data_IF_366077295471
#
_entry.id   IF_366077295471
#
_cell.length_a   1.000
_cell.length_b   1.000
_cell.length_c   1.000
_cell.angle_alpha   90.00
_cell.angle_beta   90.00
_cell.angle_gamma   90.00
#
_symmetry.space_group_name_H-M   'P 1'
#
loop_
_entity.id
_entity.type
_entity.pdbx_description
1 polymer ?
#
# COMPACT_ATOMS: atom_id res chain seq x y z
N UNK A 1 3.86 -15.06 39.25
CA UNK A 1 2.51 -14.36 38.77
C UNK A 1 2.23 -13.24 38.29
N UNK A 2 2.75 -12.59 37.56
CA UNK A 2 2.63 -11.51 36.80
C UNK A 2 1.90 -11.13 35.23
N UNK A 3 0.32 -10.31 35.84
CA UNK A 3 -0.36 -10.53 34.90
C UNK A 3 0.09 -9.63 33.78
N UNK A 4 -0.48 -10.05 32.14
CA UNK A 4 -0.03 -8.91 31.64
C UNK A 4 -1.37 -8.39 31.46
N UNK A 5 -0.85 -6.60 31.53
CA UNK A 5 -2.38 -6.33 30.87
C UNK A 5 -2.80 -6.64 29.59
N UNK A 6 -4.12 -6.70 29.27
CA UNK A 6 -5.34 -6.63 28.22
C UNK A 6 -4.53 -5.53 27.54
N UNK A 7 -4.13 -5.91 25.81
CA UNK A 7 -3.73 -4.95 24.90
C UNK A 7 -4.36 -3.60 24.49
N UNK A 8 -4.30 -2.78 24.41
CA UNK A 8 -5.08 -1.68 24.50
C UNK A 8 -5.82 -1.59 23.27
N UNK A 9 -7.16 -0.99 23.01
CA UNK A 9 -8.49 -1.33 21.88
C UNK A 9 -7.59 -0.05 20.60
N UNK A 10 -7.63 -0.91 19.34
CA UNK A 10 -7.24 -0.23 17.99
C UNK A 10 -8.60 0.49 17.64
N UNK A 11 -7.95 2.08 17.92
CA UNK A 11 -9.03 2.90 17.61
C UNK A 11 -9.21 3.42 16.15
N UNK A 12 -10.02 4.51 15.58
CA UNK A 12 -10.39 4.67 14.65
C UNK A 12 -10.15 6.31 14.97
N UNK A 13 -9.08 6.84 14.19
CA UNK A 13 -9.25 8.31 14.38
C UNK A 13 -9.39 8.95 13.14
N UNK A 14 -10.42 10.43 13.12
CA UNK A 14 -10.98 11.04 12.12
C UNK A 14 -9.37 12.32 11.95
N UNK A 15 -8.85 12.75 11.07
CA UNK A 15 -8.39 13.89 11.38
C UNK A 15 -9.40 15.09 10.12
N UNK A 16 -9.77 15.59 10.52
CA UNK A 16 -11.23 16.48 9.51
C UNK A 16 -10.05 18.14 9.19
N UNK A 17 -9.92 17.69 8.23
CA UNK A 17 -9.72 18.73 7.64
C UNK A 17 -10.87 20.15 7.03
N UNK A 18 -10.78 21.62 7.68
CA UNK A 18 -11.86 22.14 7.23
C UNK A 18 -11.97 22.51 6.06
N UNK A 19 -13.60 22.90 5.46
CA UNK A 19 -14.13 23.02 4.32
C UNK A 19 -14.69 21.28 3.81
N UNK A 20 -15.63 20.68 4.07
CA UNK A 20 -16.08 19.65 3.26
C UNK A 20 -15.50 18.66 2.31
N UNK A 21 -15.93 17.54 2.35
CA UNK A 21 -15.31 16.17 1.40
C UNK A 21 -13.81 15.72 1.68
N UNK A 22 -14.52 14.14 2.66
CA UNK A 22 -13.76 13.29 2.52
C UNK A 22 -12.78 13.12 3.11
N UNK A 23 -12.48 12.27 4.87
CA UNK A 23 -11.60 12.46 5.60
C UNK A 23 -10.41 11.08 5.45
N UNK A 24 -9.11 11.19 5.56
CA UNK A 24 -8.33 10.13 5.26
C UNK A 24 -8.45 9.89 6.82
N UNK A 25 -8.81 7.91 6.53
CA UNK A 25 -9.16 7.10 7.67
C UNK A 25 -7.82 6.05 8.14
N UNK A 26 -6.77 6.64 9.15
CA UNK A 26 -5.85 6.18 9.62
C UNK A 26 -6.54 5.26 10.60
N UNK A 27 -5.81 3.52 10.36
CA UNK A 27 -5.78 2.69 11.45
C UNK A 27 -4.83 2.68 12.49
N UNK A 28 -4.57 3.01 13.51
CA UNK A 28 -4.00 3.27 14.49
C UNK A 28 -4.49 3.54 15.70
N UNK A 29 -3.38 2.98 17.04
CA UNK A 29 -3.79 2.93 18.50
C UNK A 29 -3.38 4.57 18.40
N UNK A 30 -3.50 4.86 19.57
CA UNK A 30 -3.13 6.31 20.00
C UNK A 30 -1.72 6.24 20.17
N UNK A 31 -1.08 7.08 19.40
CA UNK A 31 0.27 7.50 19.96
C UNK A 31 0.18 9.00 19.96
N UNK A 32 1.13 9.33 21.55
CA UNK A 32 0.91 10.93 21.64
C UNK A 32 2.43 11.55 20.45
N UNK A 33 2.38 12.23 19.36
CA UNK A 33 3.15 12.87 18.73
C UNK A 33 3.24 12.34 16.93
N UNK A 34 2.27 12.75 16.69
CA UNK A 34 2.54 13.29 14.51
C UNK A 34 2.07 11.92 14.76
N UNK A 35 0.48 12.28 13.30
CA UNK A 35 0.13 11.72 12.05
C UNK A 35 1.41 11.66 11.19
N UNK A 36 1.72 10.56 10.55
CA UNK A 36 3.07 10.16 9.91
C UNK A 36 2.12 10.78 8.22
N UNK A 37 2.24 11.89 8.22
CA UNK A 37 1.82 12.73 6.60
C UNK A 37 2.26 12.16 5.72
N UNK A 38 1.56 11.30 4.42
CA UNK A 38 1.56 10.70 2.95
C UNK A 38 1.23 12.00 2.59
N UNK A 39 2.66 12.57 1.68
CA UNK A 39 2.86 13.70 1.01
C UNK A 39 1.66 13.31 -0.38
N UNK A 40 1.23 12.20 -1.03
CA UNK A 40 0.67 11.65 -1.73
C UNK A 40 -1.24 11.86 -1.90
N UNK A 41 -1.04 11.80 -0.32
CA UNK A 41 -2.90 11.48 0.35
C UNK A 41 -3.70 13.23 -0.21
N UNK A 42 -2.17 13.82 -0.09
CA UNK A 42 -3.44 15.73 -1.08
C UNK A 42 -3.32 15.67 -2.20
N UNK A 43 -2.88 14.57 -2.96
CA UNK A 43 -2.65 14.87 -4.95
C UNK A 43 -3.93 13.80 -5.42
N UNK A 44 -4.74 13.15 -4.13
CA UNK A 44 -5.54 12.16 -4.55
C UNK A 44 -7.06 12.63 -3.74
N UNK A 45 -7.59 13.42 -4.74
CA UNK A 45 -8.65 14.07 -4.46
C UNK A 45 -9.88 13.28 -3.86
N UNK A 46 -11.26 14.07 -2.86
CA UNK A 46 -12.60 13.29 -2.58
C UNK A 46 -13.03 12.15 -2.66
N UNK A 47 -11.89 11.30 -3.19
CA UNK A 47 -13.02 9.68 -3.07
C UNK A 47 -11.77 8.53 -2.85
N UNK A 48 -10.70 8.78 -2.46
CA UNK A 48 -9.39 7.85 -2.12
C UNK A 48 -9.70 7.71 -0.26
N UNK A 49 -10.02 6.61 0.20
CA UNK A 49 -9.43 6.15 1.86
C UNK A 49 -8.41 5.64 1.48
N UNK A 50 -7.28 6.46 2.04
CA UNK A 50 -5.67 5.54 2.69
C UNK A 50 -5.86 4.85 4.35
N UNK A 51 -5.74 3.53 4.35
CA UNK A 51 -5.51 3.08 5.11
C UNK A 51 -4.15 2.25 5.57
N UNK A 52 -3.30 2.09 6.09
CA UNK A 52 -2.41 1.84 7.07
C UNK A 52 -2.22 0.66 8.41
N UNK A 53 -2.53 -0.31 7.64
CA UNK A 53 -2.43 -1.25 9.19
C UNK A 53 -1.35 -1.58 9.92
N UNK A 54 -0.98 -0.82 11.26
CA UNK A 54 0.07 -0.74 12.25
C UNK A 54 -0.12 -2.00 12.88
N UNK A 55 -0.55 -3.35 12.50
CA UNK A 55 -0.33 -4.07 13.34
C UNK A 55 0.38 -5.40 13.08
N UNK A 56 0.95 -6.13 13.84
CA UNK A 56 1.71 -7.36 13.87
C UNK A 56 0.78 -8.30 13.29
N UNK A 57 1.54 -10.02 12.72
CA UNK A 57 0.49 -11.12 12.42
C UNK A 57 -0.09 -11.66 13.76
N UNK A 58 -0.32 -11.07 15.05
CA UNK A 58 -1.09 -11.04 16.20
C UNK A 58 -2.49 -10.16 16.07
N UNK A 59 -2.50 -9.52 15.33
CA UNK A 59 -3.45 -8.46 15.39
C UNK A 59 -3.28 -7.44 16.81
N UNK A 60 -1.94 -7.33 16.78
CA UNK A 60 -1.66 -6.29 17.96
C UNK A 60 -1.26 -5.21 17.61
N UNK A 61 -1.91 -3.95 17.65
CA UNK A 61 -1.26 -2.65 17.25
C UNK A 61 -0.14 -2.41 17.69
N UNK A 62 0.83 -2.15 16.89
CA UNK A 62 2.46 -1.67 16.97
C UNK A 62 2.67 -0.30 16.86
N UNK A 63 3.52 0.13 17.36
CA UNK A 63 4.25 1.30 16.62
C UNK A 63 4.70 1.28 15.48
N UNK A 64 4.40 2.04 14.40
CA UNK A 64 5.15 2.32 13.06
C UNK A 64 6.15 2.23 12.81
N UNK A 65 7.24 1.95 11.79
CA UNK A 65 8.55 2.79 12.18
C UNK A 65 8.44 3.31 11.57
N UNK A 66 9.52 4.63 12.68
CA UNK A 66 9.94 5.71 12.58
C UNK A 66 11.18 5.99 11.61
N UNK A 67 11.13 7.43 10.19
CA UNK A 67 11.74 6.95 9.35
C UNK A 67 13.83 7.47 10.23
N UNK A 68 13.73 8.23 11.23
CA UNK A 68 14.89 8.31 11.95
C UNK A 68 15.42 7.12 12.82
N UNK A 69 14.54 5.99 12.56
CA UNK A 69 14.79 5.05 13.36
C UNK A 69 16.30 4.06 12.84
N UNK A 70 16.79 2.85 14.04
CA UNK A 70 18.10 2.10 13.12
C UNK A 70 17.39 1.50 12.05
N UNK A 71 17.84 1.98 10.72
CA UNK A 71 17.17 0.76 9.49
C UNK A 71 18.33 -0.29 9.68
N UNK A 72 19.44 -0.55 10.82
CA UNK A 72 19.90 -2.26 10.48
C UNK A 72 18.58 -3.39 11.15
N UNK A 73 17.97 -2.12 12.33
CA UNK A 73 16.72 -3.68 12.60
C UNK A 73 15.71 -3.62 12.24
N UNK A 74 15.36 -2.70 10.96
CA UNK A 74 14.28 -2.64 10.04
C UNK A 74 13.95 -3.78 9.55
N UNK A 75 15.06 -4.33 9.16
CA UNK A 75 14.44 -6.30 8.46
C UNK A 75 14.23 -7.18 9.84
N UNK A 76 14.10 -6.85 10.79
CA UNK A 76 13.60 -7.42 11.98
C UNK A 76 12.21 -7.05 12.22
N UNK A 77 12.43 -5.78 12.28
CA UNK A 77 10.84 -4.89 12.98
C UNK A 77 9.62 -5.81 11.79
N UNK A 78 10.41 -5.88 10.39
CA UNK A 78 9.73 -6.11 8.84
C UNK A 78 9.02 -7.58 9.13
N UNK A 79 10.18 -8.50 9.69
CA UNK A 79 9.69 -9.45 10.07
C UNK A 79 8.38 -10.06 10.77
N UNK A 80 7.86 -9.96 11.48
CA UNK A 80 6.99 -9.39 12.33
C UNK A 80 5.70 -8.87 12.20
N UNK A 81 5.61 -8.53 10.34
CA UNK A 81 4.86 -8.03 10.13
C UNK A 81 4.74 -8.44 8.50
N UNK A 82 4.09 -9.85 8.68
CA UNK A 82 3.53 -10.01 6.94
C UNK A 82 2.58 -9.78 6.02
N UNK A 83 3.48 -9.08 5.06
CA UNK A 83 2.11 -8.10 4.26
C UNK A 83 1.11 -8.98 4.15
N UNK A 84 1.16 -10.22 3.97
CA UNK A 84 0.02 -11.49 3.39
C UNK A 84 -1.05 -11.37 4.52
N UNK A 85 -0.92 -10.55 6.07
CA UNK A 85 -1.70 -11.13 7.21
C UNK A 85 -2.35 -10.23 7.83
N UNK A 86 -2.71 -9.75 6.52
CA UNK A 86 -3.95 -8.68 6.92
C UNK A 86 -5.33 -7.79 6.56
N UNK A 87 -5.73 -9.29 6.17
CA UNK A 87 -6.97 -9.81 5.64
C UNK A 87 -7.93 -9.41 6.82
N UNK A 88 -7.76 -9.63 8.36
CA UNK A 88 -8.85 -9.34 9.05
C UNK A 88 -8.95 -7.65 9.32
N UNK A 89 -7.84 -6.95 9.44
CA UNK A 89 -7.70 -5.55 9.42
C UNK A 89 -8.24 -4.69 8.06
N UNK A 90 -8.19 -5.54 7.13
CA UNK A 90 -8.65 -4.77 5.31
C UNK A 90 -10.67 -5.42 5.73
N UNK A 91 -10.73 -6.41 6.22
CA UNK A 91 -12.44 -6.66 6.37
C UNK A 91 -12.74 -5.71 7.41
N UNK A 92 -11.92 -5.00 8.32
CA UNK A 92 -12.77 -4.02 9.13
C UNK A 92 -12.59 -2.92 8.30
N UNK A 93 -11.94 -2.78 7.54
CA UNK A 93 -11.27 -1.41 6.68
C UNK A 93 -13.20 -1.53 5.64
N UNK A 94 -13.20 -1.94 5.06
CA UNK A 94 -13.54 -2.71 3.63
C UNK A 94 -15.31 -2.27 4.28
N UNK A 95 -15.51 -3.15 5.40
CA UNK A 95 -17.18 -2.71 6.18
C UNK A 95 -17.02 -1.60 7.16
N UNK A 96 -16.28 -1.00 7.43
CA UNK A 96 -16.55 0.56 7.47
C UNK A 96 -16.88 0.89 6.66
N UNK A 97 -15.95 1.32 5.08
CA UNK A 97 -16.14 2.03 4.28
C UNK A 97 -17.56 1.92 3.50
N UNK A 98 -17.63 0.58 3.46
CA UNK A 98 -18.82 0.18 2.86
C UNK A 98 -20.54 0.68 3.33
N UNK A 99 -20.47 0.53 5.39
CA UNK A 99 -21.53 0.35 5.80
C UNK A 99 -21.50 2.13 6.17
N UNK A 100 -20.73 2.44 6.53
CA UNK A 100 -20.48 3.62 7.64
C UNK A 100 -20.36 4.89 6.42
N UNK A 101 -19.26 4.52 5.08
CA UNK A 101 -18.80 5.84 4.18
C UNK A 101 -19.68 5.66 3.23
N UNK A 102 -21.05 4.87 3.02
CA UNK A 102 -21.32 4.42 1.88
C UNK A 102 -20.80 3.92 0.80
N UNK A 103 -19.74 3.72 0.63
CA UNK A 103 -18.67 3.30 -0.65
C UNK A 103 -18.96 2.49 -1.57
N UNK A 104 -19.15 1.93 -2.35
CA UNK A 104 -19.92 1.57 -3.66
C UNK A 104 -18.90 0.68 -4.31
N UNK A 105 -17.91 1.31 -4.37
CA UNK A 105 -16.24 1.12 -5.13
C UNK A 105 -15.22 1.34 -4.55
N UNK A 106 -14.59 0.65 -4.02
CA UNK A 106 -13.47 0.68 -3.65
C UNK A 106 -11.93 -0.25 -4.42
N UNK A 107 -10.70 1.24 -4.22
CA UNK A 107 -9.42 0.14 -5.12
C UNK A 107 -8.71 0.28 -3.39
N UNK A 108 -7.36 -0.41 -3.75
CA UNK A 108 -6.20 -0.23 -3.07
C UNK A 108 -5.00 0.06 -3.53
N UNK A 109 -4.27 0.49 -3.08
CA UNK A 109 -2.53 0.98 -3.28
C UNK A 109 -1.75 0.99 -2.23
N UNK A 110 -0.79 0.57 -2.34
CA UNK A 110 0.29 0.10 -2.31
C UNK A 110 1.64 0.27 -2.12
N UNK A 111 2.36 0.90 -1.23
CA UNK A 111 3.97 1.18 -1.59
C UNK A 111 5.00 0.30 -0.55
N UNK A 112 5.54 -0.45 -1.34
CA UNK A 112 6.78 -1.08 -0.80
C UNK A 112 6.12 -1.92 0.05
N UNK A 113 6.02 -2.54 1.47
CA UNK A 113 5.22 -3.37 1.83
C UNK A 113 4.17 -3.40 1.76
N UNK A 114 3.28 -2.15 1.79
CA UNK A 114 1.81 -1.50 1.15
C UNK A 114 2.13 -2.67 -0.33
N UNK A 115 2.80 -2.37 -1.20
CA UNK A 115 2.96 -2.78 -2.31
C UNK A 115 2.31 -4.33 -2.34
N UNK A 116 2.92 -5.15 -1.71
CA UNK A 116 2.88 -6.36 -1.32
C UNK A 116 1.77 -6.44 -0.90
N UNK A 117 1.56 -6.16 0.35
CA UNK A 117 -0.05 -6.00 0.63
C UNK A 117 -0.95 -6.10 -0.13
N UNK A 118 -1.54 -4.73 -1.09
CA UNK A 118 -1.78 -4.76 -2.49
C UNK A 118 -2.16 -5.39 -3.77
N UNK A 119 -1.00 -6.11 -3.76
CA UNK A 119 -0.70 -7.51 -4.56
C UNK A 119 -1.54 -8.87 -3.50
N UNK A 120 -0.97 -8.58 -3.06
CA UNK A 120 -1.91 -10.09 -2.10
C UNK A 120 -3.46 -9.72 -2.04
N UNK A 121 -4.24 -8.75 -1.18
CA UNK A 121 -5.42 -8.52 -1.80
C UNK A 121 -5.78 -8.37 -2.88
N UNK A 122 -5.09 -7.95 -3.87
CA UNK A 122 -5.64 -7.87 -5.53
C UNK A 122 -6.17 -9.88 -6.20
N UNK A 123 -4.88 -10.59 -5.09
CA UNK A 123 -5.48 -12.54 -5.50
C UNK A 123 -6.57 -12.63 -4.55
N UNK A 124 -6.85 -12.01 -3.61
CA UNK A 124 -7.80 -12.55 -2.62
C UNK A 124 -8.82 -12.42 -2.30
N UNK A 125 -9.02 -10.69 -2.97
CA UNK A 125 -10.36 -10.40 -2.80
C UNK A 125 -11.34 -9.78 -3.75
N UNK A 126 -12.15 -10.16 -4.30
CA UNK A 126 -12.66 -10.18 -5.97
C UNK A 126 -13.55 -9.27 -5.81
N UNK A 127 -14.38 -8.57 -4.36
CA UNK A 127 -15.27 -7.13 -4.35
C UNK A 127 -14.47 -6.08 -4.49
N UNK A 128 -12.72 -5.55 -4.85
CA UNK A 128 -12.44 -4.81 -5.09
C UNK A 128 -12.83 -4.41 -6.61
N UNK A 129 -12.24 -2.82 -6.37
CA UNK A 129 -12.49 -2.56 -8.54
C UNK A 129 -11.02 -2.35 -8.95
N UNK A 130 -10.19 -1.94 -8.48
CA UNK A 130 -8.57 -2.16 -8.86
C UNK A 130 -7.71 -1.84 -7.53
N UNK A 131 -6.36 -2.13 -7.96
CA UNK A 131 -5.18 -2.20 -7.29
C UNK A 131 -4.09 -2.01 -7.75
N UNK A 132 -3.45 -0.95 -6.85
CA UNK A 132 -2.25 -0.27 -7.54
C UNK A 132 -0.96 -1.24 -6.63
N UNK A 133 -0.20 -1.99 -6.84
CA UNK A 133 0.83 -2.21 -6.18
C UNK A 133 2.38 -1.16 -6.83
N UNK A 134 3.01 -0.55 -5.90
CA UNK A 134 4.30 -0.22 -5.99
C UNK A 134 5.42 -0.69 -5.36
N UNK A 135 6.24 -0.99 -6.09
CA UNK A 135 7.47 -1.48 -6.13
C UNK A 135 7.16 -2.49 -4.62
N UNK A 136 6.08 -3.65 -4.99
CA UNK A 136 5.71 -4.49 -3.94
C UNK A 136 5.26 -5.56 -5.27
N UNK A 137 6.02 -7.06 -4.69
CA UNK A 137 5.95 -8.20 -5.11
C UNK A 137 5.69 -9.22 -3.85
N UNK A 138 4.58 -10.51 -4.11
CA UNK A 138 4.60 -11.29 -2.82
C UNK A 138 5.11 -12.48 -4.11
N UNK A 139 6.67 -12.59 -3.15
CA UNK A 139 8.19 -13.55 -4.11
C UNK A 139 7.71 -15.26 -3.95
N UNK A 140 6.74 -15.36 -2.74
CA UNK A 140 6.77 -17.09 -2.48
C UNK A 140 6.12 -18.00 -2.32
N UNK A 141 5.26 -17.31 -4.01
CA UNK A 141 4.00 -18.10 -4.24
C UNK A 141 3.82 -18.25 -5.71
N UNK A 142 3.55 -19.88 -6.08
CA UNK A 142 3.32 -19.81 -7.19
C UNK A 142 2.42 -19.47 -8.07
N UNK A 143 0.93 -19.17 -7.54
CA UNK A 143 0.11 -18.46 -7.63
C UNK A 143 0.19 -16.82 -7.60
N UNK A 144 1.05 -16.28 -8.22
CA UNK A 144 1.29 -14.37 -7.76
C UNK A 144 0.67 -13.88 -9.27
N UNK A 145 0.10 -14.74 -10.25
CA UNK A 145 -0.77 -14.39 -11.11
C UNK A 145 -1.81 -14.77 -10.83
N UNK A 146 -2.61 -15.18 -9.89
CA UNK A 146 -4.15 -14.90 -9.62
C UNK A 146 -4.74 -14.08 -9.36
N UNK A 147 -4.51 -13.39 -10.28
CA UNK A 147 -5.43 -11.64 -9.95
C UNK A 147 -6.45 -12.03 -9.92
N UNK A 148 -7.72 -11.39 -9.23
CA UNK A 148 -9.12 -11.33 -9.38
C UNK A 148 -9.42 -10.44 -9.93
N UNK A 149 -8.83 -9.27 -9.67
CA UNK A 149 -9.08 -7.58 -9.75
C UNK A 149 -8.01 -6.91 -10.87
N UNK A 150 -8.34 -5.79 -11.75
CA UNK A 150 -7.53 -5.06 -11.97
C UNK A 150 -6.34 -4.43 -11.49
N UNK A 151 -5.11 -4.71 -12.03
CA UNK A 151 -3.83 -4.53 -11.13
C UNK A 151 -2.78 -4.03 -12.12
N UNK A 152 -2.43 -2.42 -11.70
CA UNK A 152 -1.00 -1.47 -11.74
C UNK A 152 -0.22 -1.88 -10.87
N UNK A 153 1.41 -2.30 -11.62
CA UNK A 153 2.60 -2.60 -10.67
C UNK A 153 3.26 -1.55 -11.36
N UNK A 154 3.99 -0.70 -10.33
CA UNK A 154 4.81 -0.23 -10.72
C UNK A 154 6.26 -0.73 -10.17
N UNK A 155 7.15 -0.41 -10.81
CA UNK A 155 9.13 -0.95 -10.30
C UNK A 155 9.53 0.09 -10.58
N UNK A 156 11.17 -0.10 -10.05
CA UNK A 156 12.10 1.08 -10.65
C UNK A 156 13.11 -0.29 -11.50
N UNK A 157 13.81 0.48 -12.29
CA UNK A 157 15.11 -0.22 -12.46
C UNK A 157 15.76 -0.58 -11.49
N UNK A 158 16.68 0.09 -10.82
CA UNK A 158 17.79 -0.13 -10.06
C UNK A 158 16.94 0.06 -8.67
N UNK A 159 16.05 -0.96 -8.36
CA UNK A 159 15.55 -1.26 -7.12
C UNK A 159 16.02 -2.75 -6.74
N UNK A 160 16.93 -2.19 -5.61
CA UNK A 160 17.80 -3.25 -5.11
C UNK A 160 17.16 -4.17 -4.21
N UNK A 161 15.51 -3.90 -4.18
CA UNK A 161 15.05 -4.89 -2.87
C UNK A 161 14.47 -5.62 -3.88
N UNK A 162 13.76 -5.32 -4.67
CA UNK A 162 13.38 -6.30 -6.11
C UNK A 162 14.33 -5.92 -7.18
N UNK A 163 14.72 -7.52 -7.65
CA UNK A 163 15.52 -7.30 -8.48
C UNK A 163 14.67 -7.50 -9.67
N UNK A 164 14.76 -6.95 -11.01
CA UNK A 164 14.83 -7.17 -12.36
C UNK A 164 14.19 -8.59 -12.40
N UNK A 165 15.02 -9.56 -12.53
CA UNK A 165 14.05 -10.94 -12.72
C UNK A 165 13.68 -11.10 -11.69
N UNK A 166 12.97 -11.15 -10.59
CA UNK A 166 11.60 -10.64 -10.09
C UNK A 166 10.21 -10.45 -10.96
N UNK A 167 10.77 -8.89 -11.25
CA UNK A 167 9.53 -8.36 -12.33
C UNK A 167 8.94 -9.41 -13.37
N UNK A 168 10.12 -9.81 -14.40
CA UNK A 168 10.74 -10.58 -15.10
C UNK A 168 10.14 -11.71 -14.86
N UNK A 169 9.95 -12.70 -13.92
CA UNK A 169 9.34 -13.79 -13.40
C UNK A 169 7.82 -13.64 -13.36
N UNK A 170 7.50 -12.26 -12.30
CA UNK A 170 5.72 -11.63 -12.24
C UNK A 170 5.51 -11.67 -13.59
N UNK A 171 5.74 -10.89 -14.76
CA UNK A 171 5.64 -10.37 -16.06
C UNK A 171 5.03 -11.40 -16.78
N UNK A 172 6.17 -13.11 -16.92
CA UNK A 172 5.98 -13.97 -17.64
C UNK A 172 4.90 -15.17 -16.94
N UNK A 173 4.42 -15.17 -15.76
CA UNK A 173 3.74 -15.94 -15.04
C UNK A 173 2.09 -15.11 -15.42
N UNK A 174 1.80 -13.74 -15.35
CA UNK A 174 0.74 -13.19 -15.25
C UNK A 174 0.33 -12.97 -17.23
N UNK A 175 1.74 -12.77 -17.84
CA UNK A 175 1.20 -13.14 -19.94
C UNK A 175 0.91 -14.41 -19.78
N UNK A 176 0.85 -15.57 -18.92
CA UNK A 176 0.92 -17.28 -19.25
C UNK A 176 -0.93 -17.52 -18.33
N UNK A 177 -0.90 -16.92 -17.44
CA UNK A 177 -2.06 -16.91 -16.68
C UNK A 177 -3.07 -16.68 -16.08
N UNK A 178 -3.15 -15.08 -16.25
CA UNK A 178 -3.54 -13.54 -15.79
C UNK A 178 -4.88 -13.86 -16.96
N UNK A 179 -6.12 -13.64 -16.04
CA UNK A 179 -7.26 -13.69 -16.64
C UNK A 179 -8.01 -12.44 -16.24
N UNK A 180 -6.88 -10.87 -15.96
CA UNK A 180 -7.99 -10.17 -15.74
C UNK A 180 -6.80 -8.87 -16.00
N UNK A 181 -7.31 -7.61 -16.20
CA UNK A 181 -6.38 -6.62 -16.67
C UNK A 181 -5.24 -6.28 -15.37
N UNK A 182 -4.17 -6.49 -16.18
CA UNK A 182 -3.08 -5.73 -15.46
C UNK A 182 -1.85 -5.00 -16.54
N UNK A 183 -1.25 -4.44 -15.71
CA UNK A 183 -0.11 -3.58 -16.53
C UNK A 183 0.73 -3.42 -15.74
N UNK A 184 2.07 -3.63 -16.03
CA UNK A 184 3.52 -3.20 -15.28
C UNK A 184 4.03 -2.38 -16.05
N UNK A 185 4.47 -1.12 -15.36
CA UNK A 185 5.79 -0.16 -15.85
C UNK A 185 6.68 -0.10 -14.49
N UNK A 186 7.84 -0.03 -15.38
CA UNK A 186 9.17 -0.31 -15.04
C UNK A 186 10.22 1.06 -15.13
N UNK A 187 10.35 1.84 -14.68
CA UNK A 187 10.66 3.14 -14.68
C UNK A 187 12.18 3.13 -14.80
N UNK A 188 13.15 4.02 -15.99
CA UNK A 188 14.61 3.31 -15.25
C UNK A 188 15.25 4.40 -15.29
N UNK A 189 16.45 4.40 -14.32
CA UNK A 189 17.05 5.31 -13.74
C UNK A 189 16.80 5.25 -12.33
N UNK A 190 15.68 4.83 -11.83
CA UNK A 190 14.92 5.11 -10.87
C UNK A 190 15.22 3.87 -9.50
N UNK A 191 15.31 4.14 -8.47
CA UNK A 191 15.32 3.33 -7.45
C UNK A 191 14.14 2.93 -6.35
N UNK A 192 14.11 2.23 -5.77
CA UNK A 192 13.46 1.88 -4.53
C UNK A 192 12.68 3.09 -4.07
N UNK A 193 11.11 3.28 -4.20
CA UNK A 193 10.99 4.39 -3.05
C UNK A 193 10.47 5.46 -3.81
N UNK A 194 11.28 5.90 -5.10
CA UNK A 194 11.07 7.20 -5.34
C UNK A 194 9.85 7.56 -5.99
N UNK A 195 8.58 6.92 -6.09
CA UNK A 195 7.63 7.47 -6.01
C UNK A 195 6.82 8.47 -5.03
N UNK A 196 7.41 8.25 -3.78
CA UNK A 196 6.79 9.08 -2.61
C UNK A 196 7.67 9.81 -2.32
N UNK A 197 8.84 9.96 -2.88
CA UNK A 197 9.99 11.54 -2.48
C UNK A 197 8.73 12.40 -2.45
N UNK A 198 9.54 13.29 -1.29
CA UNK A 198 8.98 14.69 -0.91
C UNK A 198 9.34 15.05 -1.87
N UNK A 199 8.32 16.42 -2.76
CA UNK A 199 9.19 17.40 -3.38
C UNK A 199 10.41 17.88 -3.49
N UNK A 200 10.93 18.42 -2.05
CA UNK A 200 12.20 18.93 -1.82
C UNK A 200 13.24 17.52 -2.13
N UNK A 201 13.05 16.56 -2.35
CA UNK A 201 13.69 15.57 -2.22
C UNK A 201 14.14 14.65 -3.49
N UNK A 202 12.81 15.54 -4.55
CA UNK A 202 13.11 15.10 -5.99
C UNK A 202 14.36 15.72 -6.66
N UNK A 203 15.21 15.18 -7.36
CA UNK A 203 16.10 15.84 -8.13
C UNK A 203 15.33 16.44 -9.69
N UNK A 204 15.95 17.00 -10.12
CA UNK A 204 15.04 17.78 -11.72
C UNK A 204 14.84 16.29 -12.86
N UNK A 205 16.00 15.74 -12.37
CA UNK A 205 16.23 14.31 -13.30
C UNK A 205 15.18 13.45 -12.92
N UNK A 206 14.54 13.36 -11.42
CA UNK A 206 14.27 12.42 -11.26
C UNK A 206 12.41 13.06 -11.47
N UNK A 207 12.08 13.94 -11.57
CA UNK A 207 11.00 14.66 -11.48
C UNK A 207 9.96 14.36 -12.49
N UNK A 208 10.33 14.10 -13.54
CA UNK A 208 9.30 13.53 -15.09
C UNK A 208 8.96 12.07 -14.72
N UNK A 209 9.48 11.01 -13.84
CA UNK A 209 9.82 9.77 -14.16
C UNK A 209 8.52 9.38 -12.65
N UNK A 210 8.93 10.19 -11.30
CA UNK A 210 7.99 10.27 -10.14
C UNK A 210 6.35 10.82 -10.04
N UNK A 211 6.32 12.14 -11.32
CA UNK A 211 5.47 12.89 -11.82
C UNK A 211 4.28 11.63 -12.98
N UNK A 212 5.46 10.54 -13.58
CA UNK A 212 4.65 9.97 -14.69
C UNK A 212 3.92 8.41 -13.57
N UNK A 213 4.55 8.42 -12.93
CA UNK A 213 4.16 7.35 -12.23
C UNK A 213 3.20 7.50 -11.27
N UNK A 214 2.74 8.78 -10.85
CA UNK A 214 1.92 9.17 -9.95
C UNK A 214 0.85 9.43 -10.78
N UNK A 215 1.12 10.18 -12.01
CA UNK A 215 -0.05 10.11 -12.96
C UNK A 215 -0.53 8.25 -13.41
N UNK A 216 0.30 7.95 -13.52
CA UNK A 216 -0.61 6.41 -14.12
C UNK A 216 -1.22 5.43 -12.99
N UNK A 217 -1.19 5.78 -11.95
CA UNK A 217 -1.62 5.23 -10.46
C UNK A 217 -3.06 5.65 -10.87
N UNK A 218 -3.07 6.85 -11.02
CA UNK A 218 -4.30 7.79 -10.61
C UNK A 218 -5.33 7.59 -12.12
N UNK A 219 -4.80 7.48 -12.90
CA UNK A 219 -5.49 7.13 -14.46
C UNK A 219 -6.08 5.57 -14.08
N UNK A 220 -4.99 4.44 -13.65
CA UNK A 220 -5.82 3.27 -13.63
C UNK A 220 -6.94 3.41 -12.40
N UNK A 221 -7.01 3.87 -11.59
CA UNK A 221 -8.00 3.83 -10.59
C UNK A 221 -9.13 4.90 -10.88
N UNK A 222 -8.66 5.71 -11.73
CA UNK A 222 -10.20 7.05 -12.42
C UNK A 222 -10.93 5.55 -13.53
N UNK A 223 -9.78 4.95 -14.33
CA UNK A 223 -9.97 3.75 -14.91
C UNK A 223 -11.53 2.84 -14.67
N UNK A 224 -11.11 2.02 -13.16
CA UNK A 224 -11.67 1.24 -12.42
C UNK A 224 -12.37 1.67 -11.15
N UNK A 225 -12.33 2.75 -10.59
CA UNK A 225 -13.09 2.84 -9.46
C UNK A 225 -13.85 3.99 -9.59
#
# INVERSE_FOLDING_TARGET
>A
MGTVPAGSPCHFRWAGLRGGWQGLCTYGCEIPGGLAWCPLASLMQSHLAFVVPTVNQNHQCQEPWHPSGDWSTFPEWLKTRDARKIDKELDAVLTYLQRQCGARRVGVVGFCWGGVAAHHVMMTYPGLRAGVSVYGIVKDSEDVHSLKNPTLFIFAENDAVIPLEQVSLLTQKLKKHCKVEYQIKTFSGQTHGFVHRKREDCSAEDKPYIDEARRNLLEWLHKYV
#
